data_IF_374759343529
#
_entry.id   IF_374759343529
#
_cell.length_a   1.000
_cell.length_b   1.000
_cell.length_c   1.000
_cell.angle_alpha   90.00
_cell.angle_beta   90.00
_cell.angle_gamma   90.00
#
_symmetry.space_group_name_H-M   'P 1'
#
loop_
_entity.id
_entity.type
_entity.pdbx_description
1 polymer ?
#
# COMPACT_ATOMS: atom_id res chain seq x y z
N UNK A 1 28.81 -19.13 17.04
CA UNK A 1 28.78 -18.60 18.16
C UNK A 1 27.66 -18.79 19.13
N UNK A 2 26.71 -18.46 19.07
CA UNK A 2 25.26 -18.07 19.85
C UNK A 2 25.34 -19.78 20.28
N UNK A 3 25.25 -21.09 19.73
CA UNK A 3 25.07 -22.07 19.99
C UNK A 3 25.97 -22.80 21.29
N UNK A 4 27.35 -21.69 21.13
CA UNK A 4 28.38 -22.33 22.30
C UNK A 4 27.72 -21.60 23.79
N UNK A 5 27.39 -22.48 24.46
CA UNK A 5 26.92 -21.86 26.18
C UNK A 5 28.10 -21.00 26.54
N UNK A 6 28.06 -19.78 27.34
CA UNK A 6 29.13 -19.21 27.73
C UNK A 6 29.55 -18.28 26.70
N UNK A 7 29.20 -18.40 25.30
CA UNK A 7 30.07 -17.00 24.45
C UNK A 7 29.26 -16.01 24.79
N UNK A 8 30.16 -15.18 24.21
CA UNK A 8 29.50 -13.79 24.45
C UNK A 8 27.96 -13.49 23.58
N UNK A 9 27.53 -14.25 22.32
CA UNK A 9 26.45 -13.71 21.73
C UNK A 9 25.37 -14.95 22.26
N UNK A 10 25.73 -15.47 22.69
CA UNK A 10 24.70 -16.60 23.16
C UNK A 10 23.47 -15.82 23.57
N UNK A 11 23.08 -14.89 24.35
CA UNK A 11 22.20 -14.08 24.88
C UNK A 11 21.81 -13.16 23.72
N UNK A 12 21.93 -13.26 22.40
CA UNK A 12 21.62 -12.42 21.33
C UNK A 12 20.35 -13.01 20.98
N UNK A 13 19.93 -14.49 20.96
CA UNK A 13 18.86 -15.32 21.00
C UNK A 13 18.62 -15.45 22.13
N UNK A 14 16.84 -16.23 21.75
CA UNK A 14 16.55 -16.19 22.81
C UNK A 14 16.13 -18.06 23.15
N UNK A 15 16.38 -18.25 24.06
CA UNK A 15 16.85 -19.64 24.72
C UNK A 15 16.14 -20.18 25.72
N UNK A 16 15.61 -21.51 25.43
CA UNK A 16 14.78 -22.13 26.71
C UNK A 16 15.13 -23.50 27.19
N UNK A 17 15.55 -23.76 28.38
CA UNK A 17 15.89 -25.38 28.93
C UNK A 17 14.85 -26.20 28.38
N UNK A 18 13.51 -26.15 28.82
CA UNK A 18 12.38 -26.57 28.18
C UNK A 18 12.12 -26.37 27.36
N UNK A 19 11.04 -27.35 26.26
CA UNK A 19 9.93 -26.55 25.42
C UNK A 19 9.07 -26.33 26.22
N UNK A 20 8.95 -24.45 25.84
CA UNK A 20 7.09 -24.11 26.14
C UNK A 20 5.88 -25.10 25.41
N UNK A 21 6.35 -25.21 24.69
CA UNK A 21 5.00 -26.04 23.66
C UNK A 21 3.73 -25.35 23.48
N UNK A 22 3.92 -23.69 23.30
CA UNK A 22 2.78 -23.27 22.69
C UNK A 22 3.16 -22.58 21.00
N UNK A 23 2.10 -23.01 20.19
CA UNK A 23 1.92 -22.66 18.62
C UNK A 23 2.54 -21.00 18.30
N UNK A 24 2.94 -20.62 17.44
CA UNK A 24 2.74 -19.45 16.68
C UNK A 24 1.56 -18.67 16.12
N UNK A 25 1.33 -18.17 15.72
CA UNK A 25 0.08 -17.15 14.66
C UNK A 25 -0.78 -17.84 14.05
N UNK A 26 0.31 -19.20 12.86
CA UNK A 26 -0.04 -20.15 12.06
C UNK A 26 -0.39 -21.32 12.72
N UNK A 27 -0.27 -21.82 13.77
CA UNK A 27 -0.30 -22.73 14.07
C UNK A 27 0.68 -23.48 13.69
N UNK A 28 2.07 -23.05 13.60
CA UNK A 28 3.36 -23.47 13.44
C UNK A 28 3.96 -23.76 14.75
N UNK A 29 5.38 -24.94 15.17
CA UNK A 29 5.88 -25.12 15.88
C UNK A 29 6.93 -23.29 15.58
N UNK A 30 7.17 -22.33 16.95
CA UNK A 30 8.04 -21.47 17.16
C UNK A 30 9.35 -21.38 17.94
N UNK A 31 9.31 -22.84 18.73
CA UNK A 31 10.67 -23.27 19.58
C UNK A 31 11.27 -24.54 18.61
N UNK A 32 12.52 -24.02 18.39
CA UNK A 32 12.92 -25.11 17.53
C UNK A 32 14.35 -25.75 18.65
N UNK A 33 14.09 -27.29 18.84
CA UNK A 33 15.46 -27.84 19.65
C UNK A 33 17.07 -28.20 18.56
N UNK A 34 17.78 -27.84 19.82
CA UNK A 34 19.00 -27.56 19.25
C UNK A 34 19.73 -28.16 20.46
N UNK A 35 20.60 -29.21 20.79
CA UNK A 35 21.11 -29.55 21.43
C UNK A 35 19.66 -30.73 23.04
N UNK A 36 20.42 -30.14 23.95
CA UNK A 36 19.67 -30.00 25.19
C UNK A 36 18.80 -28.27 25.38
N UNK A 37 18.96 -27.84 24.47
CA UNK A 37 17.99 -26.56 24.11
C UNK A 37 16.93 -26.52 23.46
N UNK A 38 16.30 -24.93 23.48
CA UNK A 38 15.22 -24.62 22.40
C UNK A 38 15.47 -23.52 22.34
N UNK A 39 15.65 -23.10 20.95
CA UNK A 39 15.69 -21.58 20.37
C UNK A 39 14.55 -21.46 20.16
N UNK A 40 13.63 -19.57 20.31
CA UNK A 40 12.90 -19.01 19.50
C UNK A 40 12.92 -19.19 17.97
N UNK A 41 11.93 -19.17 16.93
CA UNK A 41 12.12 -18.65 15.97
C UNK A 41 10.55 -18.37 15.13
N UNK A 42 10.14 -17.18 15.31
CA UNK A 42 8.49 -17.35 15.13
C UNK A 42 8.17 -17.87 13.87
N UNK A 43 8.94 -17.26 12.50
CA UNK A 43 8.79 -17.99 11.40
C UNK A 43 8.92 -19.23 11.05
N UNK A 44 10.42 -20.11 11.43
CA UNK A 44 11.29 -21.24 11.20
C UNK A 44 12.21 -21.50 11.35
N UNK A 45 12.56 -22.74 11.94
CA UNK A 45 13.67 -23.44 12.30
C UNK A 45 14.52 -22.26 12.05
N UNK A 46 15.11 -21.97 10.60
CA UNK A 46 16.03 -21.85 10.09
C UNK A 46 16.20 -20.34 10.37
N UNK A 47 15.37 -19.21 10.63
CA UNK A 47 15.41 -18.03 11.04
C UNK A 47 14.96 -17.59 12.69
N UNK A 48 16.12 -18.15 13.29
CA UNK A 48 16.14 -17.81 14.88
C UNK A 48 15.96 -16.24 15.18
N UNK A 49 15.25 -15.92 15.87
CA UNK A 49 14.99 -14.26 16.25
C UNK A 49 15.65 -13.67 17.32
N UNK A 50 15.91 -12.60 16.96
CA UNK A 50 17.05 -11.68 17.65
C UNK A 50 16.04 -11.45 18.94
N UNK A 51 17.31 -11.37 20.38
CA UNK A 51 16.60 -11.05 21.18
C UNK A 51 16.80 -9.33 21.41
N UNK A 52 15.67 -8.63 21.39
CA UNK A 52 15.67 -6.92 21.18
C UNK A 52 15.18 -6.91 23.12
N UNK A 53 15.89 -8.02 23.76
CA UNK A 53 15.52 -6.85 25.35
C UNK A 53 17.21 -7.04 26.06
N UNK A 54 18.04 -8.14 25.00
CA UNK A 54 19.71 -7.68 24.86
C UNK A 54 20.15 -6.12 24.48
N UNK A 55 21.02 -5.64 25.46
CA UNK A 55 21.42 -3.91 25.25
C UNK A 55 22.58 -4.14 23.97
N UNK A 56 23.01 -5.15 24.08
CA UNK A 56 24.71 -5.32 22.70
C UNK A 56 23.47 -5.58 21.47
N UNK A 57 22.02 -6.29 21.61
CA UNK A 57 21.50 -6.45 20.04
C UNK A 57 21.20 -4.88 19.79
N UNK A 58 20.18 -4.27 20.39
CA UNK A 58 20.05 -3.06 20.03
C UNK A 58 20.88 -2.13 19.94
N UNK A 59 22.03 -2.39 20.34
CA UNK A 59 22.82 -1.23 20.29
C UNK A 59 23.53 -1.57 18.52
N UNK A 60 23.55 -3.01 17.96
CA UNK A 60 24.12 -3.33 16.86
C UNK A 60 23.09 -3.25 15.99
N UNK A 61 21.74 -2.79 16.21
CA UNK A 61 20.73 -2.84 15.29
C UNK A 61 20.48 -1.59 14.83
N UNK A 62 21.19 -0.40 16.10
CA UNK A 62 21.48 1.13 16.05
C UNK A 62 22.65 1.09 15.17
N UNK A 63 23.73 0.85 15.41
CA UNK A 63 24.87 0.74 14.29
C UNK A 63 24.27 0.55 12.77
N UNK A 64 23.49 -0.77 12.38
CA UNK A 64 23.37 -1.41 11.07
C UNK A 64 22.23 0.06 10.35
N UNK A 65 21.00 0.37 11.42
CA UNK A 65 20.68 1.25 10.82
C UNK A 65 21.41 3.11 10.53
N UNK A 66 22.79 3.08 11.15
CA UNK A 66 23.06 4.08 11.23
C UNK A 66 24.06 4.00 10.19
N UNK A 67 25.08 3.16 9.82
CA UNK A 67 25.43 2.11 8.50
C UNK A 67 24.86 3.01 7.11
N UNK A 68 23.19 2.65 7.07
CA UNK A 68 22.56 2.75 5.89
C UNK A 68 22.16 3.92 5.95
N UNK A 69 21.75 4.88 6.69
CA UNK A 69 21.49 6.37 6.64
C UNK A 69 23.03 6.87 6.45
N UNK A 70 23.71 6.66 7.29
CA UNK A 70 25.06 7.91 7.27
C UNK A 70 25.85 7.47 6.18
N UNK A 71 26.30 6.24 5.69
CA UNK A 71 27.18 5.71 4.90
C UNK A 71 27.00 5.56 3.87
N UNK A 72 25.49 5.22 3.98
CA UNK A 72 24.88 4.53 1.92
C UNK A 72 23.75 5.46 1.84
N UNK A 73 23.77 6.38 2.53
CA UNK A 73 22.83 7.32 2.09
C UNK A 73 21.15 6.99 1.69
N UNK A 74 20.59 6.04 2.41
CA UNK A 74 19.51 5.58 2.58
C UNK A 74 18.49 6.37 3.04
N UNK A 75 17.24 6.83 2.47
CA UNK A 75 16.09 7.46 3.12
C UNK A 75 15.24 7.41 4.14
N UNK A 76 15.63 6.48 4.38
CA UNK A 76 14.73 5.47 5.33
C UNK A 76 14.73 3.74 5.62
N UNK A 77 13.85 2.93 5.93
CA UNK A 77 13.50 1.85 6.11
C UNK A 77 12.11 1.39 5.94
N UNK A 78 11.89 0.13 4.94
CA UNK A 78 11.14 -0.37 5.09
C UNK A 78 11.17 -1.85 6.10
N UNK A 79 10.24 -1.99 7.27
CA UNK A 79 10.25 -2.52 8.41
C UNK A 79 9.60 -3.93 8.64
N UNK A 80 9.81 -5.25 8.06
CA UNK A 80 9.00 -6.15 7.69
C UNK A 80 8.78 -6.92 9.07
N UNK A 81 8.16 -7.54 8.77
CA UNK A 81 7.36 -8.16 10.07
C UNK A 81 7.01 -7.59 11.19
N UNK A 82 6.65 -6.18 11.26
CA UNK A 82 6.94 -5.03 12.43
C UNK A 82 6.44 -5.62 14.25
N UNK A 83 5.17 -6.44 14.02
CA UNK A 83 4.40 -6.41 14.87
C UNK A 83 5.11 -7.50 15.60
N UNK A 84 6.13 -8.34 15.19
CA UNK A 84 6.40 -9.78 15.73
C UNK A 84 8.15 -9.51 16.75
N UNK A 85 8.56 -8.09 16.83
CA UNK A 85 9.74 -8.30 17.40
C UNK A 85 9.86 -8.44 18.67
N UNK A 86 8.95 -8.24 19.41
CA UNK A 86 9.35 -8.94 21.04
C UNK A 86 7.95 -9.66 21.66
N UNK A 87 8.07 -11.05 21.51
CA UNK A 87 6.65 -11.43 22.16
C UNK A 87 6.87 -11.06 23.84
N UNK A 88 6.30 -12.04 24.46
CA UNK A 88 5.45 -11.97 26.08
C UNK A 88 4.43 -13.37 26.02
N UNK A 89 5.48 -14.76 26.19
CA UNK A 89 4.97 -15.81 26.33
C UNK A 89 4.83 -16.54 24.93
N UNK A 90 3.23 -16.69 24.97
CA UNK A 90 2.25 -16.86 23.89
C UNK A 90 1.76 -15.94 23.58
N UNK A 91 1.57 -14.81 23.42
CA UNK A 91 1.28 -13.43 22.88
C UNK A 91 2.59 -12.75 22.42
N UNK A 92 2.34 -13.41 21.27
CA UNK A 92 3.77 -13.13 20.21
C UNK A 92 3.30 -11.81 19.28
N UNK A 93 3.10 -11.35 19.48
CA UNK A 93 2.73 -10.07 18.42
C UNK A 93 1.89 -8.50 19.20
N UNK A 94 2.17 -7.27 18.62
CA UNK A 94 2.25 -6.73 19.09
C UNK A 94 1.48 -6.10 20.64
N UNK A 95 2.72 -6.55 21.34
CA UNK A 95 3.45 -6.53 22.59
C UNK A 95 3.31 -4.89 22.87
N UNK A 96 2.95 -4.58 24.31
CA UNK A 96 3.36 -3.64 25.13
C UNK A 96 5.02 -3.59 24.14
N UNK A 97 6.23 -4.20 24.67
CA UNK A 97 7.22 -4.29 24.37
C UNK A 97 7.72 -3.88 22.70
N UNK A 98 6.93 -4.47 22.20
CA UNK A 98 7.40 -4.50 20.64
C UNK A 98 6.53 -2.82 20.28
N UNK A 99 5.42 -2.34 21.04
CA UNK A 99 5.47 -0.60 20.78
C UNK A 99 6.13 -0.16 21.13
N UNK A 100 6.94 -0.28 22.43
CA UNK A 100 7.95 0.99 22.92
C UNK A 100 9.69 0.62 21.99
N UNK A 101 9.69 -0.82 21.65
CA UNK A 101 10.97 -1.01 20.73
C UNK A 101 10.86 0.05 19.50
N UNK A 102 9.87 0.79 18.72
CA UNK A 102 9.56 1.03 17.80
C UNK A 102 9.45 2.77 18.03
N UNK A 103 8.63 2.73 19.03
CA UNK A 103 9.22 4.13 19.77
C UNK A 103 10.37 4.57 20.10
N UNK A 104 11.27 3.75 20.55
CA UNK A 104 13.01 4.30 20.84
C UNK A 104 13.68 3.81 19.01
N UNK A 105 13.19 2.87 18.42
CA UNK A 105 14.03 2.80 17.07
C UNK A 105 13.75 3.84 16.03
N UNK A 106 12.38 4.64 15.66
CA UNK A 106 12.41 5.83 15.38
C UNK A 106 12.97 7.48 16.35
N UNK A 107 12.85 7.30 17.40
CA UNK A 107 14.08 7.99 18.08
C UNK A 107 15.44 8.07 17.97
N UNK A 108 15.51 6.96 17.74
CA UNK A 108 17.22 6.80 17.44
C UNK A 108 17.60 7.40 15.90
N UNK A 109 16.73 6.32 14.95
CA UNK A 109 17.02 6.78 13.73
C UNK A 109 16.34 8.32 13.38
N UNK A 110 15.76 9.09 13.73
CA UNK A 110 15.36 10.66 13.33
C UNK A 110 16.74 11.45 14.33
N UNK A 111 17.15 10.65 14.98
CA UNK A 111 18.19 11.89 15.65
C UNK A 111 19.34 11.23 14.73
N UNK A 112 19.40 10.53 13.95
CA UNK A 112 20.64 10.78 12.84
C UNK A 112 19.94 11.28 11.53
N UNK A 113 18.99 11.12 11.03
CA UNK A 113 18.52 11.60 9.80
C UNK A 113 17.32 12.35 10.48
N UNK A 114 16.54 13.23 10.65
CA UNK A 114 15.72 13.66 11.29
C UNK A 114 14.19 13.58 9.70
N UNK A 115 14.50 13.57 8.60
CA UNK A 115 13.44 13.35 7.47
C UNK A 115 13.42 11.64 7.20
N UNK A 116 13.98 10.82 8.12
CA UNK A 116 14.32 9.37 7.89
C UNK A 116 12.48 8.92 7.54
N UNK A 117 12.49 8.12 6.49
CA UNK A 117 11.16 7.42 6.44
C UNK A 117 11.10 6.20 7.36
N UNK A 118 10.52 5.67 8.29
CA UNK A 118 9.83 4.50 8.53
C UNK A 118 8.91 4.03 7.93
N UNK A 119 8.33 2.89 7.33
CA UNK A 119 7.46 2.13 6.53
C UNK A 119 7.27 0.61 7.25
N UNK A 120 6.41 0.53 8.18
CA UNK A 120 6.36 -0.85 8.76
C UNK A 120 5.20 -1.60 7.69
N UNK A 121 5.76 -3.09 7.85
CA UNK A 121 4.30 -4.33 7.81
C UNK A 121 4.29 -4.96 8.54
N UNK A 122 2.56 -4.90 9.05
CA UNK A 122 1.48 -5.12 9.68
C UNK A 122 0.86 -5.72 9.29
N UNK A 123 0.83 -7.02 9.51
CA UNK A 123 -0.98 -7.86 9.01
C UNK A 123 -1.64 -7.96 9.95
N UNK A 124 -2.22 -7.05 10.19
CA UNK A 124 -3.54 -6.99 11.01
C UNK A 124 -4.63 -5.87 10.55
N UNK A 125 -5.37 -6.03 10.87
CA UNK A 125 -6.86 -5.39 10.86
C UNK A 125 -6.61 -3.84 11.22
N UNK A 126 -7.15 -2.81 10.61
CA UNK A 126 -6.78 -1.01 10.10
C UNK A 126 -6.65 -0.90 12.14
N UNK A 127 -7.38 -0.80 13.15
CA UNK A 127 -7.47 -0.37 13.77
C UNK A 127 -6.16 -0.54 14.64
N UNK A 128 -5.68 -2.19 14.66
CA UNK A 128 -4.50 -2.26 15.23
C UNK A 128 -2.93 -1.82 14.46
N UNK A 129 -3.20 -2.08 13.08
CA UNK A 129 -2.08 -0.89 12.18
C UNK A 129 -2.09 0.06 12.17
N UNK A 130 -3.24 0.89 13.07
CA UNK A 130 -3.17 2.59 12.68
C UNK A 130 -2.65 2.95 14.34
N UNK A 131 -2.68 2.16 15.13
CA UNK A 131 -1.85 2.20 16.70
C UNK A 131 -0.30 2.62 16.58
N UNK A 132 0.20 1.99 15.84
CA UNK A 132 2.17 2.32 15.55
C UNK A 132 2.45 3.37 14.74
N UNK A 133 1.22 3.83 13.90
CA UNK A 133 1.45 5.38 13.58
C UNK A 133 0.63 6.57 14.55
N UNK A 134 0.02 6.09 14.90
CA UNK A 134 -0.70 7.37 16.11
C UNK A 134 0.24 7.95 17.14
N UNK A 135 0.89 6.48 17.40
CA UNK A 135 1.57 6.54 19.09
C UNK A 135 2.96 7.39 18.74
N UNK A 136 3.75 7.65 17.38
CA UNK A 136 4.92 8.05 16.92
C UNK A 136 5.68 6.88 16.97
N UNK A 137 5.61 5.77 16.56
CA UNK A 137 6.57 4.92 16.27
C UNK A 137 7.37 4.52 14.67
N UNK A 138 5.84 4.24 14.10
CA UNK A 138 6.50 4.30 12.27
C UNK A 138 5.46 5.92 11.73
N UNK A 139 6.81 6.30 10.55
CA UNK A 139 5.59 7.23 10.00
C UNK A 139 4.43 6.80 8.77
N UNK A 140 4.36 5.95 8.69
CA UNK A 140 3.58 4.51 8.12
C UNK A 140 3.66 3.04 7.96
N UNK A 141 2.45 2.65 7.41
CA UNK A 141 2.12 1.25 7.39
C UNK A 141 1.58 1.24 6.06
N UNK A 142 1.85 -0.25 5.65
CA UNK A 142 0.98 -0.89 4.67
C UNK A 142 -0.23 -1.37 4.58
N UNK A 143 -1.39 -0.54 4.90
CA UNK A 143 -2.56 -0.80 5.10
C UNK A 143 -3.58 -2.18 3.81
N UNK A 144 -3.58 -3.13 4.64
CA UNK A 144 -4.01 -4.49 3.45
C UNK A 144 -5.63 -4.55 3.82
N UNK A 145 -6.48 -4.22 4.51
CA UNK A 145 -7.41 -4.35 4.03
C UNK A 145 -8.05 -3.21 2.80
N UNK A 146 -6.75 -2.48 3.10
CA UNK A 146 -7.55 -1.21 1.55
C UNK A 146 -7.25 -2.08 0.82
N UNK A 147 -5.87 -2.25 0.45
CA UNK A 147 -5.23 -2.76 -0.80
C UNK A 147 -6.45 -3.76 -1.26
N UNK A 148 -6.76 -5.08 -0.45
CA UNK A 148 -7.94 -5.82 -1.10
C UNK A 148 -9.08 -5.44 -0.85
N UNK A 149 -9.43 -4.43 -0.82
CA UNK A 149 -10.68 -3.33 -0.99
C UNK A 149 -10.97 -2.85 -2.40
N UNK A 150 -9.46 -1.94 -2.67
CA UNK A 150 -9.62 -1.86 -4.17
C UNK A 150 -9.48 -2.62 -5.22
N UNK A 151 -8.54 -3.90 -5.07
CA UNK A 151 -8.66 -4.90 -6.31
C UNK A 151 -10.16 -5.86 -6.13
N UNK A 152 -11.21 -5.56 -4.89
CA UNK A 152 -12.50 -6.26 -4.77
C UNK A 152 -12.90 -5.35 -5.57
N UNK A 153 -13.22 -4.07 -5.23
CA UNK A 153 -14.00 -2.97 -6.22
C UNK A 153 -13.69 -2.79 -7.51
N UNK A 154 -12.49 -3.13 -8.01
CA UNK A 154 -12.19 -3.08 -9.41
C UNK A 154 -12.56 -4.73 -10.00
N UNK A 155 -12.06 -5.27 -9.55
CA UNK A 155 -12.77 -7.14 -9.84
C UNK A 155 -14.34 -7.01 -9.65
N UNK A 156 -14.95 -6.67 -8.78
CA UNK A 156 -16.15 -6.84 -8.54
C UNK A 156 -17.10 -6.30 -9.23
N UNK A 157 -16.58 -4.91 -9.89
CA UNK A 157 -17.57 -3.85 -9.92
C UNK A 157 -18.13 -3.18 -8.90
N UNK A 158 -18.05 -2.81 -7.82
CA UNK A 158 -18.70 -2.85 -6.71
C UNK A 158 -18.02 -1.77 -6.05
N UNK A 159 -18.40 0.09 -5.97
CA UNK A 159 -17.93 0.97 -5.36
C UNK A 159 -18.18 1.20 -3.46
N UNK A 160 -19.41 0.82 -3.48
CA UNK A 160 -20.11 0.92 -1.68
C UNK A 160 -18.99 0.22 -0.49
N UNK A 161 -18.56 -0.90 -1.27
CA UNK A 161 -17.91 -1.70 -0.18
C UNK A 161 -16.23 -0.93 0.01
N UNK A 162 -15.64 -0.55 -1.24
CA UNK A 162 -14.67 0.25 -0.98
C UNK A 162 -14.84 1.78 -0.44
N UNK A 163 -15.67 2.21 -0.62
CA UNK A 163 -15.69 3.89 0.50
C UNK A 163 -16.31 3.44 1.87
N UNK A 164 -16.52 2.31 2.07
CA UNK A 164 -16.68 1.87 3.88
C UNK A 164 -15.47 1.68 4.56
N UNK A 165 -14.61 0.90 3.67
CA UNK A 165 -12.91 0.52 4.25
C UNK A 165 -12.74 1.97 3.80
N UNK A 166 -12.49 2.80 2.63
CA UNK A 166 -11.77 4.26 2.89
C UNK A 166 -11.79 4.84 3.93
N UNK A 167 -13.61 5.26 4.29
CA UNK A 167 -13.68 5.46 5.10
C UNK A 167 -13.44 5.51 6.70
N UNK A 168 -12.95 3.88 6.61
CA UNK A 168 -12.77 3.29 8.00
C UNK A 168 -10.97 3.56 8.66
N UNK A 169 -10.21 3.76 7.11
CA UNK A 169 -8.73 3.97 7.18
C UNK A 169 -8.26 5.44 7.10
N UNK A 170 -9.25 6.30 6.85
CA UNK A 170 -9.22 7.53 6.88
C UNK A 170 -9.39 8.24 8.23
N UNK A 171 -10.79 7.73 8.67
CA UNK A 171 -10.63 7.79 10.70
C UNK A 171 -9.79 7.18 11.28
N UNK A 172 -9.06 5.66 10.79
CA UNK A 172 -8.35 5.30 11.65
C UNK A 172 -6.94 5.99 12.24
N UNK A 173 -6.34 6.94 11.07
CA UNK A 173 -5.10 7.07 10.98
C UNK A 173 -4.87 8.69 10.95
N UNK A 174 -4.12 9.00 11.34
CA UNK A 174 -3.67 10.84 10.83
C UNK A 174 -3.93 10.61 9.70
N UNK A 175 -4.17 12.50 8.81
CA UNK A 175 -4.27 12.47 7.72
C UNK A 175 -3.03 11.63 6.61
N UNK A 176 -3.59 10.75 5.82
CA UNK A 176 -2.61 10.44 4.99
C UNK A 176 -1.50 9.90 5.47
N UNK A 177 -1.43 9.08 6.54
CA UNK A 177 -0.21 8.64 7.30
C UNK A 177 -0.08 7.33 6.94
N UNK A 178 -0.96 6.21 5.97
CA UNK A 178 -0.76 5.44 5.73
C UNK A 178 -0.28 5.10 3.90
N UNK A 179 0.16 3.82 3.84
CA UNK A 179 1.01 3.36 2.40
C UNK A 179 -0.17 2.78 1.69
N UNK A 180 -1.18 2.83 0.88
CA UNK A 180 -1.62 2.77 -0.19
C UNK A 180 -1.01 1.71 -1.23
N UNK A 181 -1.53 0.70 -1.53
CA UNK A 181 -1.03 -0.30 -2.30
C UNK A 181 -2.27 -1.28 -3.31
N UNK A 182 -1.80 -1.89 -4.44
CA UNK A 182 -2.44 -2.86 -4.91
C UNK A 182 -1.63 -4.11 -4.32
N UNK A 183 -0.66 -4.67 -4.60
CA UNK A 183 0.13 -5.62 -4.71
C UNK A 183 1.32 -5.44 -4.24
N UNK A 184 2.30 -6.69 -3.22
CA UNK A 184 3.56 -6.44 -3.49
C UNK A 184 4.29 -7.68 -3.60
N UNK A 185 5.49 -8.46 -2.86
CA UNK A 185 6.28 -8.90 -3.75
C UNK A 185 5.92 -10.86 -2.63
N UNK A 186 4.92 -10.49 -1.49
CA UNK A 186 3.98 -11.15 -1.35
C UNK A 186 2.85 -12.09 -1.70
N UNK A 187 2.34 -11.11 -2.65
CA UNK A 187 0.75 -11.53 -3.28
C UNK A 187 0.83 -11.32 -4.51
N UNK A 188 -0.29 -12.16 -5.10
CA UNK A 188 -0.44 -12.41 -6.27
C UNK A 188 -0.37 -10.99 -6.81
N UNK A 189 -0.13 -11.16 -8.92
CA UNK A 189 0.23 -9.93 -9.21
C UNK A 189 -1.48 -9.45 -9.35
N UNK A 190 -1.54 -7.88 -9.48
CA UNK A 190 -2.78 -7.07 -9.64
C UNK A 190 -3.37 -8.18 -10.56
N UNK A 191 -2.73 -7.63 -12.30
CA UNK A 191 -3.41 -8.57 -13.72
C UNK A 191 -3.65 -9.77 -13.20
N UNK A 192 -3.28 -10.38 -12.76
CA UNK A 192 -3.70 -12.03 -12.42
C UNK A 192 -4.74 -12.13 -11.50
N UNK A 193 -5.00 -11.20 -10.55
CA UNK A 193 -5.84 -11.26 -9.47
C UNK A 193 -6.93 -10.17 -10.52
N UNK A 194 -7.19 -9.64 -11.59
CA UNK A 194 -8.33 -8.86 -11.55
C UNK A 194 -8.57 -10.12 -13.03
N UNK A 195 -7.85 -11.07 -13.38
CA UNK A 195 -8.09 -12.09 -15.32
C UNK A 195 -7.70 -11.40 -15.62
N UNK A 196 -6.32 -10.83 -16.07
CA UNK A 196 -6.14 -10.16 -17.04
C UNK A 196 -6.29 -9.24 -17.90
N UNK A 197 -7.87 -8.71 -17.11
CA UNK A 197 -8.71 -7.58 -17.61
C UNK A 197 -7.95 -6.12 -17.44
N UNK A 198 -7.62 -5.76 -18.35
CA UNK A 198 -6.63 -4.14 -18.65
C UNK A 198 -7.42 -3.29 -17.67
N UNK A 199 -8.90 -3.51 -18.09
CA UNK A 199 -9.67 -2.38 -18.13
C UNK A 199 -9.90 -2.06 -16.45
N UNK A 200 -10.09 -3.44 -15.73
CA UNK A 200 -10.20 -3.47 -14.49
C UNK A 200 -8.61 -3.22 -13.89
N UNK A 201 -7.64 -3.17 -14.13
CA UNK A 201 -6.48 -2.77 -13.56
C UNK A 201 -6.54 -1.32 -13.85
N UNK A 202 -7.07 -0.64 -15.00
CA UNK A 202 -6.70 0.72 -15.19
C UNK A 202 -8.09 1.44 -13.64
N UNK A 203 -8.61 0.64 -13.09
CA UNK A 203 -9.72 1.28 -12.42
C UNK A 203 -8.82 0.79 -11.18
N UNK A 204 -8.90 0.06 -11.05
CA UNK A 204 -7.62 -0.43 -9.93
C UNK A 204 -6.69 0.86 -9.41
N UNK A 205 -5.76 1.31 -10.54
CA UNK A 205 -4.73 2.52 -10.90
C UNK A 205 -5.43 3.67 -10.15
N UNK A 206 -6.33 3.85 -10.90
CA UNK A 206 -7.37 5.27 -10.97
C UNK A 206 -7.75 5.43 -9.64
N UNK A 207 -8.24 4.29 -8.74
CA UNK A 207 -8.52 4.44 -7.26
C UNK A 207 -7.15 4.71 -6.26
N UNK A 208 -6.10 3.83 -6.86
CA UNK A 208 -4.63 4.20 -5.78
C UNK A 208 -4.44 5.50 -5.80
N UNK A 209 -4.35 5.81 -7.17
CA UNK A 209 -3.67 6.99 -7.60
C UNK A 209 -4.24 8.33 -6.99
N UNK A 210 -5.62 8.25 -7.23
CA UNK A 210 -6.44 9.23 -6.43
C UNK A 210 -7.30 9.27 -5.56
N UNK A 211 -7.04 8.37 -4.36
CA UNK A 211 -7.32 8.17 -3.24
C UNK A 211 -6.20 8.50 -2.03
N UNK A 212 -6.69 8.91 -1.29
CA UNK A 212 -5.88 9.51 0.48
C UNK A 212 -4.97 8.19 0.37
N UNK A 213 -3.81 8.69 0.95
CA UNK A 213 -2.28 7.91 1.59
C UNK A 213 -1.01 8.35 0.32
N UNK A 214 -0.03 7.03 1.09
CA UNK A 214 0.84 7.28 0.39
C UNK A 214 0.68 6.30 -1.18
N UNK A 215 0.64 6.04 -2.14
CA UNK A 215 1.41 5.01 -2.70
C UNK A 215 1.63 4.52 -3.18
N UNK A 216 1.98 3.35 -3.56
CA UNK A 216 3.03 2.18 -3.43
C UNK A 216 3.04 1.02 -4.54
N UNK A 217 3.61 1.25 -5.50
CA UNK A 217 3.50 0.57 -6.55
C UNK A 217 4.39 -0.95 -6.80
N UNK A 218 4.18 -1.81 -7.05
CA UNK A 218 4.94 -3.12 -7.11
C UNK A 218 5.34 -3.10 -8.41
N UNK A 219 6.55 -3.32 -8.96
CA UNK A 219 7.11 -3.06 -9.68
C UNK A 219 6.73 -4.02 -11.02
N UNK A 220 5.76 -3.53 -12.47
CA UNK A 220 5.50 -4.68 -13.17
C UNK A 220 4.14 -4.03 -13.01
N UNK A 221 3.38 -3.85 -12.26
CA UNK A 221 2.07 -3.74 -12.59
C UNK A 221 1.35 -2.73 -13.38
N UNK A 222 2.27 -1.69 -13.51
CA UNK A 222 1.75 -0.36 -14.71
C UNK A 222 2.17 -0.90 -15.90
N UNK A 223 2.93 -2.24 -16.27
CA UNK A 223 2.62 -2.78 -17.53
C UNK A 223 1.64 -4.20 -17.35
N UNK A 224 1.13 -4.20 -16.88
CA UNK A 224 0.25 -5.65 -16.81
C UNK A 224 1.29 -6.79 -16.08
N UNK A 225 2.35 -7.03 -15.96
CA UNK A 225 2.71 -8.50 -15.46
C UNK A 225 1.73 -8.84 -14.69
N UNK A 226 1.96 -10.45 -15.03
CA UNK A 226 1.19 -11.49 -14.07
C UNK A 226 2.13 -12.55 -14.01
N UNK A 227 1.48 -12.98 -12.62
CA UNK A 227 2.23 -13.91 -11.32
C UNK A 227 0.77 -14.30 -10.39
N UNK A 228 1.10 -15.84 -10.16
CA UNK A 228 0.63 -16.33 -9.07
C UNK A 228 1.35 -16.78 -8.13
N UNK A 229 1.25 -16.85 -6.70
CA UNK A 229 1.73 -17.48 -5.86
C UNK A 229 2.27 -19.42 -6.46
N UNK A 230 3.74 -19.89 -6.21
CA UNK A 230 4.40 -19.64 -5.47
C UNK A 230 5.62 -18.22 -5.69
N UNK A 231 5.94 -17.77 -4.68
CA UNK A 231 6.41 -16.87 -4.37
C UNK A 231 7.86 -16.36 -5.95
N UNK A 232 8.54 -17.83 -6.20
CA UNK A 232 9.85 -17.01 -7.52
C UNK A 232 8.37 -16.60 -9.15
N UNK A 233 7.42 -17.11 -8.53
CA UNK A 233 6.23 -16.54 -9.90
C UNK A 233 5.77 -15.47 -10.11
N UNK A 234 5.78 -14.76 -8.92
CA UNK A 234 5.12 -13.07 -8.70
C UNK A 234 6.07 -12.21 -8.77
N UNK A 235 7.88 -12.82 -8.52
CA UNK A 235 8.87 -12.54 -8.18
C UNK A 235 9.65 -12.56 -9.80
N UNK A 236 9.58 -12.23 -10.91
CA UNK A 236 10.20 -12.87 -12.12
C UNK A 236 10.60 -11.15 -12.51
N UNK A 237 11.58 -11.45 -13.20
CA UNK A 237 12.13 -10.57 -14.04
C UNK A 237 11.30 -9.29 -14.23
N UNK A 238 12.05 -8.24 -14.14
CA UNK A 238 10.85 -6.99 -15.51
C UNK A 238 11.39 -7.24 -16.82
N UNK A 239 9.70 -7.03 -17.47
CA UNK A 239 9.64 -7.11 -18.67
C UNK A 239 9.96 -5.22 -19.09
N UNK A 240 11.38 -5.60 -19.81
CA UNK A 240 11.46 -3.82 -20.22
C UNK A 240 11.11 -4.57 -21.59
N UNK A 241 11.80 -4.84 -22.76
CA UNK A 241 11.12 -4.70 -24.51
C UNK A 241 10.94 -6.99 -24.69
N UNK A 242 10.38 -6.40 -25.93
CA UNK A 242 10.08 -8.18 -26.66
C UNK A 242 11.20 -8.64 -26.87
N UNK A 243 12.57 -8.42 -26.71
CA UNK A 243 13.84 -9.42 -26.69
C UNK A 243 13.75 -10.43 -25.70
N UNK A 244 15.06 -11.08 -26.06
CA UNK A 244 15.49 -12.40 -25.18
C UNK A 244 15.51 -11.73 -23.47
N UNK A 245 14.95 -12.65 -23.13
CA UNK A 245 14.75 -12.53 -21.47
C UNK A 245 13.73 -11.27 -20.94
N UNK A 246 13.14 -10.60 -21.85
CA UNK A 246 12.46 -8.94 -21.88
C UNK A 246 13.13 -7.91 -21.79
N UNK A 247 14.37 -8.53 -22.47
CA UNK A 247 15.45 -7.47 -22.37
C UNK A 247 15.75 -7.02 -20.83
N UNK A 248 15.86 -8.19 -20.04
CA UNK A 248 16.25 -7.98 -18.18
C UNK A 248 17.39 -8.00 -17.73
N UNK A 249 18.35 -9.34 -19.26
CA UNK A 249 19.49 -10.04 -18.91
C UNK A 249 19.75 -10.10 -20.03
N UNK A 250 21.02 -10.41 -20.55
CA UNK A 250 22.11 -10.91 -21.19
C UNK A 250 22.28 -12.84 -20.88
N UNK A 251 22.56 -12.75 -19.80
CA UNK A 251 22.78 -14.05 -19.42
C UNK A 251 21.29 -14.89 -18.78
N UNK A 252 21.36 -16.38 -18.33
CA UNK A 252 19.74 -16.67 -17.91
C UNK A 252 19.73 -16.12 -16.36
N UNK A 253 18.57 -15.90 -16.46
CA UNK A 253 17.92 -14.25 -15.16
C UNK A 253 17.54 -16.26 -14.24
N UNK A 254 17.37 -15.89 -12.78
CA UNK A 254 17.26 -16.57 -12.02
C UNK A 254 15.93 -17.76 -11.77
N UNK A 255 15.15 -16.98 -12.79
CA UNK A 255 13.85 -17.74 -13.28
C UNK A 255 13.30 -17.05 -14.70
N UNK A 256 12.38 -18.14 -15.06
CA UNK A 256 12.59 -17.64 -16.41
C UNK A 256 10.85 -16.67 -16.35
N UNK A 257 11.27 -15.55 -17.53
CA UNK A 257 10.43 -13.88 -17.71
C UNK A 257 8.84 -14.98 -18.21
N UNK A 258 8.00 -13.97 -17.59
CA UNK A 258 6.28 -14.29 -18.00
C UNK A 258 5.93 -14.50 -19.52
N UNK A 259 5.41 -15.19 -19.82
CA UNK A 259 5.03 -15.41 -21.61
C UNK A 259 4.58 -14.22 -22.42
N UNK A 260 4.22 -13.51 -21.55
CA UNK A 260 2.97 -11.95 -22.26
C UNK A 260 3.86 -10.94 -22.06
N UNK A 261 5.28 -10.92 -21.85
CA UNK A 261 6.42 -9.86 -22.02
C UNK A 261 6.53 -9.39 -23.53
N UNK A 262 6.15 -10.13 -24.58
CA UNK A 262 6.34 -9.69 -25.76
C UNK A 262 5.62 -8.82 -25.94
N UNK A 263 4.27 -8.22 -25.41
CA UNK A 263 2.87 -7.44 -25.26
C UNK A 263 3.20 -6.56 -24.42
N UNK A 264 3.01 -7.13 -22.71
CA UNK A 264 3.25 -6.61 -21.50
C UNK A 264 5.26 -6.06 -21.39
N UNK A 265 5.82 -5.11 -21.82
CA UNK A 265 6.36 -4.75 -21.98
C UNK A 265 6.71 -3.28 -22.33
N UNK A 266 8.41 -2.58 -21.17
CA UNK A 266 8.11 -1.07 -21.27
C UNK A 266 8.24 -0.32 -22.20
N UNK A 267 8.83 -1.36 -23.23
CA UNK A 267 9.31 -0.20 -24.39
C UNK A 267 8.17 -0.31 -25.69
N UNK A 268 7.24 -1.48 -26.15
CA UNK A 268 6.11 -1.44 -26.56
C UNK A 268 4.84 -0.59 -25.49
N UNK A 269 4.52 -0.47 -24.69
CA UNK A 269 3.46 0.00 -24.19
C UNK A 269 4.23 1.57 -24.00
N UNK A 270 5.89 2.11 -23.58
CA UNK A 270 5.99 3.90 -24.03
C UNK A 270 5.90 4.63 -25.40
N UNK A 271 5.89 3.11 -26.43
CA UNK A 271 5.27 4.03 -27.62
C UNK A 271 3.72 3.92 -27.85
N UNK A 272 2.76 3.57 -27.29
CA UNK A 272 1.08 3.34 -26.91
C UNK A 272 0.49 4.39 -26.08
N UNK A 273 0.17 5.37 -26.72
CA UNK A 273 -0.91 6.55 -25.74
C UNK A 273 -1.71 6.24 -25.15
N UNK A 274 -2.43 4.60 -25.37
CA UNK A 274 -3.17 4.16 -24.33
C UNK A 274 -3.12 3.37 -23.50
N UNK A 275 -2.02 2.99 -23.75
CA UNK A 275 -1.52 1.72 -22.95
C UNK A 275 -1.71 2.19 -21.47
N UNK A 276 -1.43 0.86 -20.78
CA UNK A 276 -1.49 1.14 -18.94
C UNK A 276 -0.63 1.48 -18.63
N UNK A 277 1.05 1.65 -19.00
CA UNK A 277 1.90 2.43 -18.23
C UNK A 277 1.75 3.79 -18.75
N UNK A 278 1.29 4.16 -19.96
CA UNK A 278 0.42 5.51 -20.10
C UNK A 278 -0.36 5.90 -19.70
N UNK A 279 -1.41 5.60 -19.04
CA UNK A 279 -2.62 5.59 -18.19
C UNK A 279 -1.69 6.05 -16.52
N UNK A 280 -0.83 4.96 -16.32
CA UNK A 280 -0.16 5.13 -14.98
C UNK A 280 0.29 5.95 -14.68
N UNK A 281 0.97 6.59 -15.86
CA UNK A 281 2.11 7.90 -15.76
C UNK A 281 1.33 8.83 -15.84
N UNK A 282 -0.01 9.31 -16.51
CA UNK A 282 -0.85 10.58 -16.76
C UNK A 282 -1.25 10.44 -15.06
N UNK A 283 -1.79 9.63 -14.51
CA UNK A 283 -2.25 9.41 -12.74
C UNK A 283 -1.28 9.71 -11.74
N UNK A 284 0.13 9.71 -12.00
CA UNK A 284 0.95 9.92 -11.34
C UNK A 284 1.47 11.50 -11.43
N UNK A 285 1.85 12.03 -12.97
CA UNK A 285 1.61 13.38 -13.01
C UNK A 285 0.86 14.10 -12.47
N UNK A 286 -0.72 13.74 -12.49
CA UNK A 286 -1.59 14.39 -12.16
C UNK A 286 -1.74 14.42 -10.90
N UNK A 287 -1.29 13.46 -10.00
CA UNK A 287 -1.31 13.61 -8.39
C UNK A 287 -0.24 14.64 -7.93
N UNK A 288 0.62 14.17 -8.77
CA UNK A 288 2.16 15.35 -8.23
C UNK A 288 2.06 17.20 -8.81
N UNK A 289 0.72 17.17 -9.69
CA UNK A 289 0.59 18.64 -9.91
C UNK A 289 -0.40 19.17 -9.01
N UNK A 290 -1.31 18.45 -8.40
CA UNK A 290 -2.15 18.46 -7.48
C UNK A 290 -2.22 18.38 -6.00
N UNK A 291 -2.05 19.32 -5.63
CA UNK A 291 -2.34 19.40 -3.85
C UNK A 291 -2.80 18.44 -3.60
N UNK A 292 -4.37 18.36 -3.36
CA UNK A 292 -5.33 17.90 -3.15
C UNK A 292 -5.40 16.49 -3.65
N UNK A 293 -4.37 16.25 -4.19
CA UNK A 293 -4.35 14.45 -4.85
C UNK A 293 -3.16 13.86 -3.74
N UNK A 294 -2.17 15.01 -3.19
CA UNK A 294 -1.16 14.22 -2.61
C UNK A 294 -1.49 14.65 -1.03
N UNK A 295 -2.06 15.43 -0.77
CA UNK A 295 -2.01 15.48 0.43
C UNK A 295 -3.59 16.66 1.48
N UNK A 296 -4.03 16.09 -0.02
CA UNK A 296 -5.74 17.02 1.03
C UNK A 296 -6.51 15.80 1.45
N UNK A 297 -7.43 16.80 2.37
CA UNK A 297 -8.70 15.93 3.12
C UNK A 297 -9.11 15.07 2.27
N UNK A 298 -10.13 14.15 2.66
CA UNK A 298 -10.73 13.41 2.33
C UNK A 298 -12.20 12.83 2.53
N UNK A 299 -13.15 13.47 1.45
CA UNK A 299 -14.89 13.20 2.04
C UNK A 299 -15.35 12.47 0.79
N UNK A 300 -15.92 11.18 1.55
CA UNK A 300 -16.75 10.44 0.40
C UNK A 300 -18.43 10.89 0.36
N UNK A 301 -18.49 10.38 -1.35
CA UNK A 301 -19.58 11.14 -1.80
C UNK A 301 -20.47 9.89 -1.52
N UNK A 302 -22.00 10.41 -1.21
CA UNK A 302 -22.63 9.57 -1.77
C UNK A 302 -23.39 8.94 -3.38
N UNK A 303 -23.52 8.16 -3.95
CA UNK A 303 -23.78 7.71 -5.46
C UNK A 303 -25.32 6.90 -5.22
N UNK A 304 -26.17 7.19 -5.86
CA UNK A 304 -27.35 6.23 -6.07
C UNK A 304 -27.05 4.89 -6.75
N UNK A 305 -26.04 5.06 -7.65
CA UNK A 305 -25.88 3.62 -8.02
C UNK A 305 -24.16 3.28 -7.58
N UNK A 306 -24.62 1.83 -6.99
CA UNK A 306 -23.60 1.51 -6.34
C UNK A 306 -22.69 0.79 -7.10
N UNK A 307 -22.17 0.87 -8.20
CA UNK A 307 -20.87 1.21 -9.25
C UNK A 307 -20.34 1.72 -9.39
N UNK A 308 -20.65 3.10 -8.66
CA UNK A 308 -19.57 4.09 -8.87
C UNK A 308 -19.49 4.70 -7.39
N UNK A 309 -17.90 4.38 -7.71
CA UNK A 309 -16.92 5.27 -6.53
C UNK A 309 -16.98 6.92 -6.87
N UNK A 310 -17.50 7.85 -5.87
CA UNK A 310 -16.93 9.00 -6.03
C UNK A 310 -16.66 9.89 -4.16
N UNK A 311 -15.56 10.30 -4.88
CA UNK A 311 -14.89 11.30 -3.33
C UNK A 311 -14.39 12.34 -3.76
N UNK A 312 -14.59 13.31 -2.88
CA UNK A 312 -13.74 15.06 -2.77
C UNK A 312 -12.21 14.52 -2.01
N UNK A 313 -11.18 15.18 -3.19
CA UNK A 313 -10.07 15.63 -2.02
C UNK A 313 -10.24 17.24 -2.04
N UNK A 314 -9.76 17.42 -0.86
CA UNK A 314 -10.05 18.87 -0.68
C UNK A 314 -8.62 19.73 -0.42
N UNK A 315 -8.08 20.54 -0.20
CA UNK A 315 -6.86 21.69 0.54
C UNK A 315 -7.57 23.23 0.59
N UNK A 316 -6.28 23.71 1.20
CA UNK A 316 -6.87 25.09 0.94
C UNK A 316 -6.59 25.51 -0.32
N UNK A 317 -5.94 25.17 -1.74
CA UNK A 317 -6.31 26.15 -2.94
C UNK A 317 -6.81 25.20 -3.52
N UNK A 318 -7.29 24.22 -3.51
CA UNK A 318 -8.57 23.15 -4.73
C UNK A 318 -9.60 22.06 -4.24
N UNK A 319 -10.23 21.72 -4.96
CA UNK A 319 -10.91 20.72 -4.48
C UNK A 319 -10.93 19.59 -5.66
N UNK A 320 -10.96 18.85 -5.61
CA UNK A 320 -11.21 17.18 -6.55
C UNK A 320 -11.84 16.44 -6.63
N UNK A 321 -13.12 16.24 -7.45
CA UNK A 321 -14.04 15.38 -7.26
C UNK A 321 -13.56 14.30 -8.22
N UNK A 322 -13.40 13.21 -7.73
CA UNK A 322 -13.22 11.83 -8.06
C UNK A 322 -14.11 10.86 -8.49
N UNK A 323 -14.56 10.68 -9.50
CA UNK A 323 -15.51 10.09 -9.89
C UNK A 323 -15.03 8.84 -11.50
N UNK A 324 -15.57 7.66 -10.63
CA UNK A 324 -15.32 6.57 -11.28
C UNK A 324 -16.62 5.35 -11.21
N UNK A 325 -16.77 4.76 -12.52
CA UNK A 325 -17.85 4.25 -13.09
C UNK A 325 -17.15 2.54 -13.18
N UNK A 326 -16.98 2.10 -12.19
CA UNK A 326 -16.31 0.30 -12.23
C UNK A 326 -17.33 -0.61 -12.51
N UNK A 327 -18.58 -0.24 -13.39
CA UNK A 327 -19.43 -1.18 -14.16
C UNK A 327 -18.87 -1.03 -16.06
N UNK A 328 -18.12 -2.09 -16.17
CA UNK A 328 -18.59 -2.44 -17.92
C UNK A 328 -19.70 -1.75 -18.78
N UNK A 329 -20.98 -1.52 -18.18
CA UNK A 329 -22.02 -1.22 -18.71
C UNK A 329 -21.59 0.91 -18.54
N UNK A 330 -22.15 1.59 -19.83
CA UNK A 330 -22.47 2.82 -18.93
C UNK A 330 -23.01 3.11 -18.12
N UNK A 331 -23.36 4.11 -17.47
CA UNK A 331 -23.41 4.84 -16.33
C UNK A 331 -24.57 5.45 -16.58
N UNK A 332 -25.85 6.06 -16.59
CA UNK A 332 -26.78 7.37 -16.72
C UNK A 332 -27.92 7.35 -15.69
N UNK A 333 -27.82 6.11 -14.55
CA UNK A 333 -28.24 6.47 -13.66
C UNK A 333 -27.66 6.56 -12.30
N UNK A 334 -27.16 7.57 -12.20
CA UNK A 334 -26.31 8.08 -11.03
C UNK A 334 -26.65 9.59 -10.68
N UNK A 335 -26.34 10.09 -9.45
CA UNK A 335 -26.63 11.70 -8.76
C UNK A 335 -25.57 11.42 -7.55
N UNK A 336 -25.03 12.21 -7.67
CA UNK A 336 -23.84 12.07 -6.66
C UNK A 336 -24.48 13.08 -5.66
N UNK A 337 -24.68 12.73 -4.19
CA UNK A 337 -24.48 13.96 -2.80
C UNK A 337 -23.28 13.66 -2.26
N UNK A 338 -22.83 15.41 -1.66
CA UNK A 338 -22.01 15.60 -1.23
C UNK A 338 -22.52 16.17 0.21
N UNK A 339 -22.07 16.12 1.91
CA UNK A 339 -22.18 16.35 2.67
C UNK A 339 -21.93 17.79 3.28
N UNK A 340 -22.47 18.61 4.34
CA UNK A 340 -22.07 19.65 4.45
C UNK A 340 -20.48 19.87 5.02
N UNK A 341 -19.74 21.19 4.35
CA UNK A 341 -18.56 21.80 4.75
C UNK A 341 -17.38 21.68 3.92
N UNK A 342 -17.73 21.42 2.28
CA UNK A 342 -16.35 21.12 1.65
C UNK A 342 -16.22 22.31 0.36
N UNK A 343 -17.54 22.77 0.13
CA UNK A 343 -17.36 23.79 -0.91
C UNK A 343 -17.71 25.11 -0.44
N UNK A 344 -17.25 25.85 -1.13
CA UNK A 344 -17.69 27.34 -0.94
C UNK A 344 -17.73 28.51 -2.68
N UNK A 345 -18.41 29.62 -2.58
CA UNK A 345 -17.98 30.09 -3.70
C UNK A 345 -18.34 29.47 -5.29
N UNK A 346 -18.22 30.02 -6.30
CA UNK A 346 -18.68 29.79 -7.83
C UNK A 346 -17.35 28.68 -8.01
N UNK A 347 -17.90 27.42 -8.45
CA UNK A 347 -17.47 26.31 -9.36
C UNK A 347 -17.43 26.57 -10.73
N UNK A 348 -16.02 25.89 -11.13
CA UNK A 348 -15.90 25.83 -12.46
C UNK A 348 -15.20 24.55 -12.64
N UNK A 349 -16.29 23.25 -13.25
CA UNK A 349 -15.50 22.05 -12.97
C UNK A 349 -15.18 22.20 -14.50
N UNK A 350 -13.81 21.31 -14.49
CA UNK A 350 -12.85 20.73 -15.70
C UNK A 350 -12.72 19.71 -15.23
N UNK A 351 -12.70 18.54 -16.20
CA UNK A 351 -12.16 16.87 -16.11
C UNK A 351 -10.41 17.14 -16.68
N UNK A 352 -10.23 17.20 -15.40
CA UNK A 352 -8.07 17.09 -15.82
C UNK A 352 -7.68 16.23 -16.79
N UNK A 353 -8.41 15.21 -16.83
CA UNK A 353 -7.78 14.54 -17.83
C UNK A 353 -7.93 14.66 -19.53
N UNK A 354 -9.33 14.96 -19.51
CA UNK A 354 -9.77 15.14 -20.80
C UNK A 354 -10.34 16.78 -21.70
N UNK A 355 -9.66 17.78 -20.21
CA UNK A 355 -9.73 18.90 -20.26
C UNK A 355 -11.24 19.88 -20.82
N UNK A 356 -11.70 18.84 -20.30
CA UNK A 356 -13.31 19.02 -20.66
C UNK A 356 -13.93 19.89 -19.58
N UNK A 357 -14.74 21.35 -20.18
CA UNK A 357 -15.48 21.86 -19.05
C UNK A 357 -17.12 21.07 -18.87
N UNK A 358 -17.19 21.33 -17.40
CA UNK A 358 -18.25 20.14 -16.27
C UNK A 358 -19.69 21.13 -16.51
N UNK A 359 -20.80 21.43 -15.97
CA UNK A 359 -21.25 21.91 -15.64
C UNK A 359 -21.12 21.73 -14.09
N UNK A 360 -21.38 22.88 -13.15
CA UNK A 360 -21.22 22.95 -12.15
C UNK A 360 -22.29 22.55 -11.15
N UNK A 361 -22.29 21.94 -10.06
CA UNK A 361 -23.10 21.38 -8.40
C UNK A 361 -23.76 23.11 -8.52
N UNK A 362 -25.72 22.55 -8.07
CA UNK A 362 -25.56 24.11 -7.47
C UNK A 362 -25.37 23.93 -5.93
N UNK A 363 -24.91 24.53 -5.36
CA UNK A 363 -24.53 24.47 -3.83
C UNK A 363 -25.50 25.03 -2.73
N UNK A 364 -25.38 24.03 -1.94
CA UNK A 364 -26.43 24.47 -0.66
C UNK A 364 -25.47 25.87 0.18
N UNK A 365 -26.34 26.38 1.57
CA UNK A 365 -25.82 27.89 1.93
C UNK A 365 -24.84 27.28 2.84
N UNK A 366 -24.57 25.50 3.31
CA UNK A 366 -23.74 24.71 3.78
C UNK A 366 -22.35 24.27 3.09
N UNK A 367 -22.41 24.55 1.80
CA UNK A 367 -21.34 23.85 0.66
C UNK A 367 -21.51 22.26 0.23
N UNK A 368 -22.95 22.18 0.67
CA UNK A 368 -23.42 20.45 0.27
C UNK A 368 -23.84 20.73 -1.07
N UNK A 369 -23.98 19.65 -1.88
CA UNK A 369 -25.20 19.48 -2.85
C UNK A 369 -25.49 18.29 -2.77
N UNK A 370 -27.00 18.29 -3.48
CA UNK A 370 -27.66 16.73 -3.77
C UNK A 370 -27.37 16.95 -5.48
N UNK A 371 -28.24 15.54 -5.93
CA UNK A 371 -28.43 15.20 -7.29
C UNK A 371 -27.15 15.96 -8.36
N UNK A 372 -25.88 15.70 -8.08
CA UNK A 372 -25.56 16.39 -8.91
C UNK A 372 -24.81 14.99 -10.17
N UNK A 373 -24.97 15.72 -11.15
CA UNK A 373 -24.63 14.88 -12.50
C UNK A 373 -23.80 15.72 -13.48
N UNK A 374 -22.38 15.48 -13.10
CA UNK A 374 -21.15 16.52 -13.97
C UNK A 374 -21.26 15.81 -15.54
N UNK A 375 -21.79 15.07 -15.95
CA UNK A 375 -22.10 13.83 -17.25
C UNK A 375 -23.45 12.94 -17.08
N UNK A 376 -24.51 13.47 -18.31
CA UNK A 376 -25.36 13.20 -18.65
C UNK A 376 -25.06 11.31 -18.68
N UNK A 377 -23.80 10.53 -18.65
CA UNK A 377 -23.81 9.40 -18.70
C UNK A 377 -22.35 9.47 -18.20
N UNK A 378 -21.70 7.94 -17.46
CA UNK A 378 -20.71 7.91 -17.52
C UNK A 378 -20.05 6.73 -18.08
N UNK A 379 -18.92 6.88 -18.84
CA UNK A 379 -18.52 6.06 -20.15
C UNK A 379 -18.07 4.37 -18.80
N UNK A 380 -18.44 2.98 -19.54
CA UNK A 380 -17.98 2.03 -19.15
C UNK A 380 -16.29 2.15 -18.60
N UNK A 381 -16.07 1.26 -17.09
CA UNK A 381 -14.67 1.16 -16.74
C UNK A 381 -13.83 2.86 -16.90
N UNK A 382 -14.46 3.99 -16.34
CA UNK A 382 -13.73 5.21 -16.35
C UNK A 382 -13.30 5.68 -15.27
N UNK A 383 -12.60 6.53 -14.77
CA UNK A 383 -12.10 7.37 -14.09
C UNK A 383 -12.56 9.09 -14.69
N UNK A 384 -12.82 9.32 -14.08
CA UNK A 384 -12.80 11.34 -14.19
C UNK A 384 -12.31 11.93 -12.81
N UNK A 385 -11.70 12.75 -12.96
CA UNK A 385 -11.08 13.63 -12.27
C UNK A 385 -11.32 14.95 -12.26
N UNK A 386 -11.83 15.21 -12.06
CA UNK A 386 -12.85 16.71 -12.04
C UNK A 386 -12.58 17.95 -11.16
N UNK A 387 -11.42 18.87 -11.43
CA UNK A 387 -11.26 19.91 -10.59
C UNK A 387 -12.62 20.89 -10.50
N UNK A 388 -12.64 21.36 -9.07
CA UNK A 388 -14.28 22.49 -8.83
C UNK A 388 -13.95 23.61 -8.78
#
# INVERSE_FOLDING_TARGET
EAQKPGSARENWYIWSNENPAYLGPWNQRVWHKLGNRYYYGIFWEGMPDLNYRNPDVVTEMDKVGAFWLQEMGADGFRLDAARYVLEDGAQQTSTPETHQWWKRYDTAMKAINPDALLVGEVGAATKEVAEYVKNGELDLNFEFDLAGSMLDAARNRFGAGLGTIQNAVWKAYPPNQFASFLANHDQNRVMSVLGDDTAKARMAAAVLLTAPGVPFLYYGEEIGMIGTKPDEQIRTPMQWTAAENAGFSTGKPWIAVKPNYDTSNVETQNAAAASLLSYYRSLIHLRNDHEALRVGDYTQLSADNSRVYAFLRHSAHENILVLINLDAAPAADYKLSLTPGALSGTLNPVDLLTKTTLPAPSLNADGSFNDYRPLPELAPQTAYVIQL
#
